data_IF_135373678482
#
_entry.id   IF_135373678482
#
_cell.length_a   1.000
_cell.length_b   1.000
_cell.length_c   1.000
_cell.angle_alpha   90.00
_cell.angle_beta   90.00
_cell.angle_gamma   90.00
#
_symmetry.space_group_name_H-M   'P 1'
#
loop_
_entity.id
_entity.type
_entity.pdbx_description
1 polymer ?
#
# COMPACT_ATOMS: atom_id res chain seq x y z
N UNK A 1 -0.78 -12.82 -32.06
CA UNK A 1 0.90 -12.86 -32.31
C UNK A 1 1.82 -12.51 -31.65
N UNK A 2 1.31 -11.08 -31.39
CA UNK A 2 2.09 -10.22 -29.86
C UNK A 2 2.38 -11.19 -28.54
N UNK A 3 1.12 -11.69 -27.74
CA UNK A 3 1.38 -11.92 -26.46
C UNK A 3 1.31 -13.45 -26.50
N UNK A 4 1.45 -14.27 -27.82
CA UNK A 4 2.47 -15.50 -28.01
C UNK A 4 3.94 -15.35 -27.71
N UNK A 5 4.54 -14.15 -28.20
CA UNK A 5 5.76 -14.65 -28.14
C UNK A 5 6.32 -13.70 -27.04
N UNK A 6 5.24 -13.47 -26.07
CA UNK A 6 5.81 -12.18 -25.21
C UNK A 6 6.45 -10.55 -25.54
N UNK A 7 5.95 -10.35 -26.38
CA UNK A 7 6.41 -8.93 -26.82
C UNK A 7 5.39 -7.70 -25.94
N UNK A 8 6.17 -6.73 -25.60
CA UNK A 8 5.11 -5.75 -25.08
C UNK A 8 4.48 -5.12 -25.34
N UNK A 9 3.24 -4.88 -25.22
CA UNK A 9 2.09 -4.11 -25.81
C UNK A 9 2.45 -2.32 -25.67
N UNK A 10 1.73 -1.30 -26.63
CA UNK A 10 1.37 -0.07 -26.56
C UNK A 10 1.14 0.44 -25.08
N UNK A 11 0.28 -0.38 -24.64
CA UNK A 11 -0.20 -0.45 -23.15
C UNK A 11 0.80 -0.93 -21.92
N UNK A 12 1.39 -1.60 -22.17
CA UNK A 12 2.41 -1.69 -21.37
C UNK A 12 3.48 -0.48 -21.35
N UNK A 13 3.87 0.43 -22.51
CA UNK A 13 4.54 1.34 -22.39
C UNK A 13 4.11 2.24 -21.76
N UNK A 14 2.67 2.41 -22.08
CA UNK A 14 1.95 3.64 -21.65
C UNK A 14 1.70 3.26 -19.31
N UNK A 15 1.18 2.14 -19.13
CA UNK A 15 1.79 1.73 -18.03
C UNK A 15 3.05 2.41 -17.73
N UNK A 16 3.92 2.04 -18.01
CA UNK A 16 5.43 2.04 -17.64
C UNK A 16 5.86 3.73 -17.59
N UNK A 17 5.41 4.57 -18.39
CA UNK A 17 5.42 6.03 -18.19
C UNK A 17 4.64 6.28 -16.92
N UNK A 18 3.47 6.19 -16.77
CA UNK A 18 2.82 6.85 -15.66
C UNK A 18 2.83 5.90 -14.59
N UNK A 19 3.61 4.96 -14.55
CA UNK A 19 4.47 4.49 -13.13
C UNK A 19 5.86 5.18 -12.75
N UNK A 20 6.21 5.41 -13.43
CA UNK A 20 7.56 6.11 -13.46
C UNK A 20 7.76 7.70 -13.71
N UNK A 21 5.85 8.44 -14.16
CA UNK A 21 5.91 9.28 -14.21
C UNK A 21 7.13 10.42 -15.40
N UNK A 22 7.24 9.49 -16.22
CA UNK A 22 8.21 9.99 -17.07
C UNK A 22 7.75 9.50 -18.34
N UNK A 23 8.47 10.97 -19.29
CA UNK A 23 8.10 11.06 -20.77
C UNK A 23 8.67 10.31 -21.83
N UNK A 24 8.17 9.92 -22.99
CA UNK A 24 8.54 9.15 -24.19
C UNK A 24 10.12 9.25 -24.14
N UNK A 25 10.54 10.13 -24.85
CA UNK A 25 12.13 10.29 -24.81
C UNK A 25 13.14 10.22 -23.43
N UNK A 26 12.68 10.53 -22.00
CA UNK A 26 13.74 10.61 -21.04
C UNK A 26 13.59 8.95 -20.99
N UNK A 27 12.32 8.26 -21.29
CA UNK A 27 12.29 6.64 -21.22
C UNK A 27 12.94 6.20 -21.93
N UNK A 28 12.95 6.54 -23.02
CA UNK A 28 13.74 5.72 -24.21
C UNK A 28 15.78 5.82 -23.44
N UNK A 29 16.17 6.62 -23.38
CA UNK A 29 16.96 7.15 -22.68
C UNK A 29 17.49 6.68 -21.26
N UNK A 30 16.72 6.11 -20.82
CA UNK A 30 16.54 5.59 -19.68
C UNK A 30 17.01 4.08 -19.49
N UNK A 31 16.31 3.56 -20.34
CA UNK A 31 16.05 2.14 -21.16
C UNK A 31 17.83 1.38 -21.83
N UNK A 32 18.73 2.82 -21.93
CA UNK A 32 19.45 2.79 -23.24
C UNK A 32 19.44 2.70 -24.02
N UNK A 33 18.12 3.28 -24.96
CA UNK A 33 17.45 3.09 -26.48
C UNK A 33 17.74 4.69 -26.89
N UNK A 34 17.73 4.72 -28.15
CA UNK A 34 17.67 5.69 -28.70
C UNK A 34 16.48 6.73 -28.55
N UNK A 35 16.45 8.03 -28.32
CA UNK A 35 15.70 8.87 -28.14
C UNK A 35 14.14 8.84 -28.47
N UNK A 36 13.92 8.77 -29.74
CA UNK A 36 12.11 8.51 -30.25
C UNK A 36 12.37 6.75 -30.40
N UNK A 37 12.83 5.82 -30.01
CA UNK A 37 12.25 4.27 -29.81
C UNK A 37 11.42 4.26 -29.59
N UNK A 38 10.94 4.58 -27.84
CA UNK A 38 9.81 4.54 -27.22
C UNK A 38 8.23 5.43 -28.07
N UNK A 39 8.70 6.46 -28.38
CA UNK A 39 7.46 7.04 -29.50
C UNK A 39 7.27 5.93 -30.88
N UNK A 40 7.84 5.04 -31.55
CA UNK A 40 7.94 4.60 -32.45
C UNK A 40 7.20 3.31 -32.02
N UNK A 41 7.37 2.98 -31.08
CA UNK A 41 6.53 1.52 -30.38
C UNK A 41 5.27 1.83 -29.86
N UNK A 42 5.06 3.09 -29.50
CA UNK A 42 3.75 3.76 -29.00
C UNK A 42 2.71 4.19 -30.58
N UNK A 43 3.84 4.15 -31.79
CA UNK A 43 3.21 4.62 -33.00
C UNK A 43 2.75 3.41 -33.81
N UNK A 44 3.14 2.25 -33.36
CA UNK A 44 2.40 0.89 -33.40
C UNK A 44 3.68 -0.09 -34.11
N UNK A 45 5.11 0.58 -34.30
CA UNK A 45 6.45 -0.13 -34.91
C UNK A 45 6.93 -1.40 -33.06
N UNK A 46 6.85 -2.57 -33.98
CA UNK A 46 6.64 -3.78 -32.64
C UNK A 46 8.37 -3.61 -32.40
N UNK A 47 8.51 -3.87 -30.93
CA UNK A 47 9.42 -3.88 -30.22
C UNK A 47 10.26 -5.38 -30.71
N UNK A 48 11.56 -5.51 -30.69
CA UNK A 48 12.26 -6.63 -30.61
C UNK A 48 12.33 -7.00 -29.50
N UNK A 49 12.17 -8.75 -29.26
CA UNK A 49 12.24 -9.78 -27.88
C UNK A 49 13.37 -9.16 -27.18
N UNK A 50 14.88 -8.84 -27.31
CA UNK A 50 15.66 -7.96 -26.60
C UNK A 50 14.70 -6.71 -26.29
N UNK A 51 14.42 -5.90 -26.60
CA UNK A 51 13.83 -4.22 -26.23
C UNK A 51 12.72 -4.59 -25.25
N UNK A 52 12.06 -5.30 -25.49
CA UNK A 52 10.65 -5.72 -25.22
C UNK A 52 10.73 -6.95 -23.60
N UNK A 53 11.73 -7.41 -23.38
CA UNK A 53 12.28 -8.04 -22.38
C UNK A 53 13.60 -7.00 -21.31
N UNK A 54 13.82 -5.58 -21.86
CA UNK A 54 13.92 -4.52 -20.89
C UNK A 54 13.02 -3.87 -20.93
N UNK A 55 12.03 -3.65 -21.50
CA UNK A 55 10.87 -2.57 -20.92
C UNK A 55 9.76 -3.56 -19.98
N UNK A 56 9.80 -4.92 -20.24
CA UNK A 56 9.23 -5.75 -19.08
C UNK A 56 9.84 -5.93 -17.59
N UNK A 57 11.17 -5.76 -17.55
CA UNK A 57 12.32 -5.97 -16.57
C UNK A 57 11.78 -4.66 -15.56
N UNK A 58 11.75 -3.34 -16.48
CA UNK A 58 11.56 -2.04 -16.18
C UNK A 58 10.12 -2.22 -15.45
N UNK A 59 9.13 -2.72 -15.83
CA UNK A 59 7.15 -2.71 -15.49
C UNK A 59 7.41 -3.47 -14.27
N UNK A 60 8.46 -4.77 -14.24
CA UNK A 60 7.87 -5.75 -12.96
C UNK A 60 8.87 -5.61 -11.66
N UNK A 61 9.92 -4.49 -11.54
CA UNK A 61 11.14 -4.17 -11.14
C UNK A 61 11.70 -2.92 -10.97
N UNK A 62 10.90 -2.07 -9.95
CA UNK A 62 11.36 -0.79 -9.69
C UNK A 62 13.06 -0.50 -9.70
N UNK A 63 13.55 -1.53 -8.95
CA UNK A 63 14.80 -2.07 -7.87
C UNK A 63 15.79 -1.68 -9.98
N UNK A 64 15.43 -2.83 -10.71
CA UNK A 64 15.39 -2.61 -12.31
C UNK A 64 15.93 -1.31 -12.93
N UNK A 65 14.73 -0.40 -12.91
CA UNK A 65 14.30 0.56 -13.16
C UNK A 65 15.23 2.05 -12.92
N UNK A 66 16.03 1.53 -11.63
CA UNK A 66 16.51 2.57 -10.77
C UNK A 66 17.91 2.31 -11.68
N UNK A 67 18.67 1.00 -11.45
CA UNK A 67 19.45 0.99 -11.71
C UNK A 67 20.03 1.42 -13.59
N UNK A 68 18.61 1.34 -14.48
CA UNK A 68 18.65 1.69 -15.74
C UNK A 68 18.86 3.41 -15.62
N UNK A 69 17.99 3.92 -14.50
CA UNK A 69 18.18 5.37 -14.70
C UNK A 69 19.34 6.00 -14.34
N UNK A 70 19.83 5.26 -13.61
CA UNK A 70 20.95 5.25 -12.78
C UNK A 70 22.64 5.29 -13.74
N UNK A 71 22.70 4.39 -14.35
CA UNK A 71 23.24 3.87 -16.03
C UNK A 71 23.18 5.34 -16.67
N UNK A 72 22.10 5.76 -16.87
CA UNK A 72 22.20 6.70 -18.36
C UNK A 72 21.76 7.73 -17.30
N UNK A 73 21.66 8.11 -16.22
CA UNK A 73 21.45 9.87 -15.99
C UNK A 73 22.22 11.11 -16.44
N UNK A 74 23.14 10.70 -17.14
CA UNK A 74 23.91 11.53 -17.61
C UNK A 74 23.08 12.22 -19.20
N UNK A 75 22.25 10.97 -19.55
CA UNK A 75 21.35 10.79 -20.81
C UNK A 75 20.00 11.75 -20.66
N UNK A 76 19.55 11.61 -19.76
CA UNK A 76 18.60 12.27 -19.32
C UNK A 76 17.98 13.39 -18.08
N UNK A 77 17.52 14.68 -18.84
CA UNK A 77 17.08 16.16 -17.99
C UNK A 77 16.99 16.14 -16.91
N UNK A 78 17.51 16.45 -16.00
CA UNK A 78 17.66 16.35 -14.78
C UNK A 78 16.42 16.00 -13.95
N UNK A 79 15.68 16.83 -14.45
CA UNK A 79 13.91 17.61 -14.11
C UNK A 79 13.20 15.86 -14.26
N UNK A 80 13.97 15.19 -15.47
CA UNK A 80 12.90 14.17 -15.87
C UNK A 80 13.29 13.03 -14.84
N UNK A 81 14.73 12.87 -14.33
CA UNK A 81 15.45 12.02 -13.37
C UNK A 81 14.55 11.85 -12.81
N UNK A 82 14.90 13.43 -11.77
CA UNK A 82 14.36 13.89 -10.66
C UNK A 82 12.91 13.03 -10.20
N UNK A 83 12.40 13.35 -11.21
CA UNK A 83 10.68 13.09 -11.35
C UNK A 83 10.58 11.56 -11.22
N UNK A 84 11.61 10.72 -11.99
CA UNK A 84 11.29 9.28 -12.04
C UNK A 84 11.88 8.75 -10.89
N UNK A 85 13.19 9.06 -10.46
CA UNK A 85 13.69 8.34 -9.21
C UNK A 85 12.53 8.55 -8.60
N UNK A 86 12.27 9.81 -8.05
CA UNK A 86 11.16 9.76 -6.99
C UNK A 86 10.21 8.91 -6.97
N UNK A 87 9.45 8.45 -8.36
CA UNK A 87 8.18 7.37 -8.60
C UNK A 87 9.47 6.56 -8.22
N UNK A 88 10.40 5.77 -8.47
CA UNK A 88 11.00 4.30 -7.93
C UNK A 88 10.52 4.47 -6.72
N UNK A 89 11.37 4.86 -6.03
CA UNK A 89 11.27 5.41 -4.51
C UNK A 89 9.78 4.90 -3.59
N UNK A 90 8.74 5.70 -4.29
CA UNK A 90 7.44 5.48 -3.35
C UNK A 90 7.22 3.84 -4.06
N UNK A 91 7.64 3.30 -5.44
CA UNK A 91 7.08 2.33 -5.78
C UNK A 91 7.80 1.32 -4.72
N UNK A 92 9.50 1.68 -4.57
CA UNK A 92 9.88 0.60 -3.50
C UNK A 92 9.57 0.51 -2.12
N UNK A 93 8.90 1.48 -1.96
CA UNK A 93 8.00 1.56 -0.41
C UNK A 93 6.54 0.22 -0.36
N UNK A 94 5.97 -0.10 -2.22
CA UNK A 94 4.85 -0.77 -2.25
C UNK A 94 5.38 -2.02 -2.05
N UNK A 95 6.93 -2.31 -2.31
CA UNK A 95 7.22 -3.52 -2.12
C UNK A 95 7.61 -3.97 -1.17
N UNK A 96 7.76 -3.01 0.14
CA UNK A 96 8.25 -3.32 1.10
C UNK A 96 7.04 -3.96 2.13
N UNK A 97 5.69 -4.04 1.97
CA UNK A 97 5.11 -4.64 2.09
C UNK A 97 4.53 -6.09 1.48
N UNK A 98 4.08 -6.95 2.27
CA UNK A 98 3.58 -8.17 2.02
C UNK A 98 2.61 -8.15 0.89
N UNK A 99 2.29 -9.39 0.27
CA UNK A 99 1.14 -9.43 -0.96
C UNK A 99 -0.28 -9.73 -0.30
N UNK A 100 0.07 -9.79 1.15
CA UNK A 100 -1.52 -9.54 1.92
C UNK A 100 -1.58 -8.88 2.40
N UNK A 101 -0.89 -7.68 3.05
CA UNK A 101 -1.73 -6.07 3.30
C UNK A 101 -1.66 -5.53 2.39
N UNK A 102 -1.37 -6.32 0.87
CA UNK A 102 -1.78 -5.21 -0.07
C UNK A 102 -3.25 -5.27 -0.68
N UNK A 103 -3.41 -7.09 -0.71
CA UNK A 103 -4.98 -7.04 -0.72
C UNK A 103 -5.55 -6.61 -0.04
N UNK A 104 -5.62 -6.61 1.51
CA UNK A 104 -6.19 -6.25 2.73
C UNK A 104 -6.58 -4.43 2.16
N UNK A 105 -5.54 -3.80 1.83
CA UNK A 105 -5.35 -2.61 1.28
C UNK A 105 -6.53 -2.20 0.41
N UNK A 106 -6.13 -2.85 -0.74
CA UNK A 106 -6.87 -2.90 -1.90
C UNK A 106 -8.13 -2.91 -1.59
N UNK A 107 -8.65 -4.38 -0.99
CA UNK A 107 -10.11 -4.49 -0.76
C UNK A 107 -10.76 -3.54 0.44
N UNK A 108 -9.79 -2.62 1.11
CA UNK A 108 -10.68 -1.05 2.19
C UNK A 108 -10.75 -0.12 0.71
N UNK A 109 -9.87 0.11 -0.17
CA UNK A 109 -10.12 1.23 -1.25
C UNK A 109 -11.77 0.84 -1.95
N UNK A 110 -11.56 -0.21 -2.50
CA UNK A 110 -12.86 -0.71 -3.18
C UNK A 110 -14.01 -0.62 -2.13
N UNK A 111 -14.05 -0.87 -0.95
CA UNK A 111 -15.05 -1.10 -0.12
C UNK A 111 -15.56 0.70 0.32
N UNK A 112 -14.51 1.53 0.54
CA UNK A 112 -14.35 2.71 1.44
C UNK A 112 -14.57 3.72 0.31
N UNK A 113 -15.11 5.06 0.02
CA UNK A 113 -15.28 5.72 -1.43
C UNK A 113 -14.06 6.77 -1.04
N UNK A 114 -13.69 6.95 0.06
CA UNK A 114 -12.79 7.73 0.89
C UNK A 114 -11.69 7.74 2.05
N UNK A 115 -10.85 7.00 1.75
CA UNK A 115 -9.48 6.71 3.12
C UNK A 115 -8.43 7.70 2.73
N UNK A 116 -8.46 8.11 3.84
CA UNK A 116 -6.98 8.78 4.51
C UNK A 116 -5.94 8.05 5.21
N UNK A 117 -4.86 8.61 5.01
CA UNK A 117 -3.80 7.65 5.44
C UNK A 117 -3.56 7.56 6.97
N UNK A 118 -4.19 8.38 7.71
CA UNK A 118 -4.37 8.47 9.09
C UNK A 118 -5.57 7.18 9.38
N UNK A 119 -6.81 7.69 8.93
CA UNK A 119 -7.58 6.17 8.82
C UNK A 119 -7.29 4.71 8.51
N UNK A 120 -6.50 4.98 7.10
CA UNK A 120 -6.28 3.21 6.97
C UNK A 120 -5.31 2.72 8.06
N UNK A 121 -4.15 3.22 9.04
CA UNK A 121 -3.64 2.53 9.54
C UNK A 121 -4.63 2.36 10.87
N UNK A 122 -5.85 2.93 11.33
CA UNK A 122 -6.72 2.61 12.08
C UNK A 122 -7.15 1.36 11.38
N UNK A 123 -7.84 1.03 10.25
CA UNK A 123 -8.45 0.06 10.08
C UNK A 123 -8.08 -1.39 9.89
N UNK A 124 -6.66 -0.96 9.31
CA UNK A 124 -5.64 -1.97 9.17
C UNK A 124 -5.20 -2.42 10.65
N UNK A 125 -5.44 -1.17 11.89
CA UNK A 125 -4.76 -2.06 13.41
C UNK A 125 -6.49 -2.85 13.88
N UNK A 126 -7.46 -2.18 13.89
CA UNK A 126 -8.52 -3.08 13.79
C UNK A 126 -8.92 -4.26 12.91
N UNK A 127 -8.46 -4.40 11.69
CA UNK A 127 -8.54 -5.82 10.40
C UNK A 127 -7.94 -6.74 11.44
N UNK A 128 -6.34 -6.23 12.18
CA UNK A 128 -5.63 -7.21 12.91
C UNK A 128 -6.42 -7.89 14.00
N UNK A 129 -6.81 -6.82 14.73
CA UNK A 129 -7.51 -7.23 15.94
C UNK A 129 -8.91 -8.16 15.88
N UNK A 130 -9.50 -7.85 14.62
CA UNK A 130 -11.04 -8.92 14.94
C UNK A 130 -10.41 -9.90 13.65
N UNK A 131 -9.66 -10.31 12.80
CA UNK A 131 -8.85 -11.76 12.55
C UNK A 131 -8.84 -12.16 13.62
N UNK A 132 -7.49 -11.94 14.91
CA UNK A 132 -8.19 -12.68 15.98
C UNK A 132 -9.04 -13.26 16.47
N UNK A 133 -9.74 -12.31 16.59
CA UNK A 133 -11.10 -12.99 17.03
C UNK A 133 -12.09 -13.93 16.23
N UNK A 134 -12.11 -13.96 14.76
CA UNK A 134 -12.42 -14.14 13.76
C UNK A 134 -12.29 -15.61 13.36
N UNK A 135 -11.13 -15.68 12.78
CA UNK A 135 -10.01 -16.49 12.47
C UNK A 135 -8.88 -17.32 13.40
N UNK A 136 -9.02 -16.59 14.83
CA UNK A 136 -7.58 -17.33 15.45
C UNK A 136 -6.00 -17.09 14.72
N UNK A 137 -6.05 -15.91 13.76
CA UNK A 137 -4.81 -15.75 13.30
C UNK A 137 -4.60 -14.22 13.06
N UNK A 138 -3.22 -13.91 12.72
CA UNK A 138 -3.42 -12.82 11.74
C UNK A 138 -3.96 -12.56 10.96
N UNK A 139 -3.97 -11.19 10.38
CA UNK A 139 -4.32 -10.75 8.89
C UNK A 139 -3.26 -11.01 7.77
N UNK A 140 -2.35 -10.22 8.61
CA UNK A 140 -0.97 -10.04 7.67
C UNK A 140 0.40 -9.97 9.05
N UNK A 141 1.23 -9.93 8.74
CA UNK A 141 2.61 -10.31 9.01
C UNK A 141 3.53 -8.83 9.62
N UNK A 142 3.18 -7.94 8.80
CA UNK A 142 3.81 -6.40 9.46
C UNK A 142 3.90 -6.36 10.63
N UNK A 143 4.91 -5.54 11.18
CA UNK A 143 4.75 -5.27 12.32
C UNK A 143 4.24 -3.49 12.60
N UNK A 144 3.42 -3.83 14.30
CA UNK A 144 2.33 -2.68 14.79
C UNK A 144 3.41 -1.50 15.22
N UNK A 145 3.86 -0.54 15.25
CA UNK A 145 4.29 0.67 16.57
C UNK A 145 3.52 1.40 16.86
N UNK A 146 3.72 1.80 18.16
CA UNK A 146 2.83 2.71 18.88
C UNK A 146 3.07 4.22 19.17
N UNK A 147 3.38 5.14 17.66
CA UNK A 147 3.44 6.19 17.49
C UNK A 147 2.36 7.34 18.10
N UNK A 148 2.82 8.44 17.99
CA UNK A 148 1.88 9.69 18.68
C UNK A 148 0.29 9.82 18.05
N UNK A 149 0.09 9.47 17.33
CA UNK A 149 -0.96 9.12 16.01
C UNK A 149 -2.18 8.00 16.24
N UNK A 150 -1.63 7.05 17.49
CA UNK A 150 -1.73 5.49 17.76
C UNK A 150 -1.44 4.72 16.73
N UNK A 151 -1.92 3.45 16.96
CA UNK A 151 -1.10 2.17 16.17
C UNK A 151 -0.80 2.77 14.73
N UNK A 152 0.41 2.28 14.18
CA UNK A 152 1.05 2.30 13.00
C UNK A 152 1.88 1.36 12.30
N UNK A 153 1.54 1.25 10.89
CA UNK A 153 2.14 0.16 9.92
C UNK A 153 3.37 0.64 9.54
N UNK A 154 4.75 1.74 9.84
CA UNK A 154 5.32 2.09 9.41
C UNK A 154 5.73 1.75 7.43
N UNK A 155 5.79 0.81 6.79
CA UNK A 155 5.26 0.82 5.77
C UNK A 155 5.13 0.90 4.49
N UNK A 156 3.62 0.85 5.17
CA UNK A 156 2.34 1.25 4.98
C UNK A 156 2.08 3.07 4.95
N UNK A 157 2.73 3.20 6.11
CA UNK A 157 3.32 4.98 6.77
C UNK A 157 3.82 5.63 4.98
N UNK A 158 4.42 4.76 5.41
CA UNK A 158 6.03 5.46 4.25
C UNK A 158 5.29 5.49 2.32
N UNK A 159 4.43 4.23 2.28
CA UNK A 159 3.44 4.32 1.01
C UNK A 159 2.89 5.60 0.51
N UNK A 160 2.10 6.06 1.49
CA UNK A 160 1.03 6.73 1.73
C UNK A 160 1.14 8.40 2.26
N UNK A 161 2.31 8.94 3.00
CA UNK A 161 2.52 9.49 4.00
C UNK A 161 2.93 11.18 2.81
N UNK A 162 2.79 11.18 1.53
CA UNK A 162 2.61 11.97 0.83
C UNK A 162 1.30 12.68 0.35
N UNK A 163 0.36 11.93 0.74
CA UNK A 163 -1.20 12.18 0.52
C UNK A 163 -1.89 12.94 2.02
N UNK A 164 -0.72 12.81 3.10
CA UNK A 164 -1.21 13.71 4.34
C UNK A 164 -2.16 13.67 5.19
N UNK A 165 -3.12 14.67 5.05
CA UNK A 165 -4.72 14.46 5.25
C UNK A 165 -5.49 14.22 4.25
N UNK A 166 -5.18 14.17 2.96
CA UNK A 166 -6.02 13.97 1.88
C UNK A 166 -6.95 12.79 1.80
N UNK A 167 -7.64 12.28 0.97
CA UNK A 167 -7.81 10.48 0.87
C UNK A 167 -6.81 10.52 -0.36
N UNK A 168 -7.04 8.95 0.02
CA UNK A 168 -5.42 8.43 -1.16
C UNK A 168 -6.37 7.88 -2.10
N UNK A 169 -5.54 8.88 -3.26
CA UNK A 169 -6.46 8.84 -4.69
C UNK A 169 -4.73 8.23 -5.70
N UNK A 170 -4.58 6.92 -5.32
CA UNK A 170 -3.01 6.45 -5.75
C UNK A 170 -3.35 5.32 -6.99
N UNK A 171 -2.90 6.05 -8.21
CA UNK A 171 -2.93 5.39 -9.50
C UNK A 171 -2.16 3.99 -9.72
N UNK A 172 -0.79 4.13 -8.75
CA UNK A 172 -0.11 3.02 -9.04
C UNK A 172 -1.12 1.77 -8.18
N UNK A 173 -2.17 1.84 -7.55
CA UNK A 173 -2.93 0.88 -7.23
C UNK A 173 -3.14 -0.11 -8.36
N UNK A 174 -3.75 0.67 -9.01
CA UNK A 174 -4.05 0.12 -10.46
C UNK A 174 -2.88 -1.11 -11.08
N UNK A 175 -1.70 -1.55 -10.36
CA UNK A 175 -1.02 -2.21 -10.34
C UNK A 175 -1.51 -3.50 -9.91
N UNK A 176 -2.38 -3.13 -8.91
CA UNK A 176 -2.49 -4.41 -8.27
C UNK A 176 -3.93 -4.64 -8.05
N UNK A 177 -4.86 -3.87 -9.49
CA UNK A 177 -6.25 -4.29 -9.48
C UNK A 177 -6.52 -5.76 -9.71
N UNK A 178 -7.35 -5.88 -9.19
CA UNK A 178 -7.83 -7.64 -8.83
C UNK A 178 -7.07 -8.45 -7.79
N UNK A 179 -5.73 -8.07 -6.83
CA UNK A 179 -4.89 -8.65 -6.20
C UNK A 179 -6.07 -8.75 -4.76
N UNK A 180 -7.10 -8.26 -4.76
CA UNK A 180 -8.24 -8.50 -3.52
C UNK A 180 -8.76 -9.81 -4.07
N UNK A 181 -9.22 -9.86 -4.98
CA UNK A 181 -9.58 -10.82 -5.77
C UNK A 181 -9.15 -12.62 -5.01
N UNK A 182 -7.87 -12.42 -4.18
CA UNK A 182 -7.12 -13.52 -3.62
C UNK A 182 -7.31 -13.63 -2.13
N UNK A 183 -7.75 -12.55 -1.62
CA UNK A 183 -8.79 -13.08 -0.11
C UNK A 183 -10.00 -14.11 -0.14
N UNK A 184 -9.61 -15.42 0.66
CA UNK A 184 -10.76 -15.61 1.33
C UNK A 184 -12.05 -15.60 1.21
N UNK A 185 -13.04 -15.95 1.97
CA UNK A 185 -14.09 -15.24 2.52
C UNK A 185 -13.98 -15.10 3.78
N UNK A 186 -13.51 -15.54 4.95
CA UNK A 186 -13.27 -15.05 5.96
C UNK A 186 -12.31 -14.10 6.09
N UNK A 187 -11.23 -13.51 5.16
CA UNK A 187 -10.61 -12.60 5.35
C UNK A 187 -11.68 -11.42 4.61
N UNK A 188 -12.59 -11.10 3.97
CA UNK A 188 -13.04 -10.65 3.09
C UNK A 188 -14.04 -10.03 4.25
N UNK A 189 -15.02 -11.37 5.38
CA UNK A 189 -15.77 -10.79 6.39
C UNK A 189 -15.24 -10.32 7.21
N UNK A 190 -13.81 -10.56 7.84
CA UNK A 190 -13.47 -9.35 8.52
C UNK A 190 -12.92 -8.14 8.35
N UNK A 191 -12.69 -8.06 6.91
CA UNK A 191 -12.26 -6.48 6.60
C UNK A 191 -13.88 -5.67 6.20
N UNK A 192 -15.05 -6.50 5.77
CA UNK A 192 -16.21 -6.04 5.61
C UNK A 192 -16.89 -5.72 6.72
N UNK A 193 -16.69 -6.32 8.20
CA UNK A 193 -16.69 -6.03 9.65
C UNK A 193 -16.27 -4.93 9.84
N UNK A 194 -15.05 -4.59 9.84
CA UNK A 194 -14.86 -3.40 10.01
C UNK A 194 -14.46 -1.96 9.09
N UNK A 195 -14.63 -2.52 7.65
CA UNK A 195 -15.57 -0.82 6.87
C UNK A 195 -16.87 -1.10 6.85
N UNK A 196 -17.64 -1.89 7.12
CA UNK A 196 -18.97 -1.43 7.79
C UNK A 196 -19.43 -0.65 9.00
N UNK A 197 -18.39 -1.08 10.03
CA UNK A 197 -18.19 -0.43 11.58
C UNK A 197 -17.80 0.82 11.94
N UNK A 198 -16.57 1.21 11.28
CA UNK A 198 -15.68 2.22 11.34
C UNK A 198 -15.39 2.87 10.31
N UNK A 199 -15.84 2.42 8.71
CA UNK A 199 -15.67 3.44 7.60
C UNK A 199 -16.39 5.07 7.13
N UNK A 200 -16.98 4.62 8.54
CA UNK A 200 -17.89 6.44 8.70
C UNK A 200 -17.11 7.26 9.69
N UNK A 201 -15.83 6.79 10.17
CA UNK A 201 -15.00 7.79 11.46
C UNK A 201 -14.34 8.50 10.42
N UNK A 202 -13.57 9.72 10.97
CA UNK A 202 -12.71 10.40 10.18
C UNK A 202 -11.56 9.61 11.22
N UNK A 203 -10.38 9.34 10.76
CA UNK A 203 -8.96 9.06 11.12
C UNK A 203 -8.54 9.67 12.46
N UNK A 204 -9.13 10.73 12.59
CA UNK A 204 -8.80 11.44 14.33
C UNK A 204 -10.17 10.42 15.15
N UNK A 205 -11.32 10.42 15.00
CA UNK A 205 -11.94 9.69 15.72
C UNK A 205 -11.54 8.34 16.17
N UNK A 206 -11.05 7.80 14.93
CA UNK A 206 -10.51 6.11 15.23
C UNK A 206 -9.09 6.64 15.73
N UNK A 207 -8.46 7.38 15.87
CA UNK A 207 -6.87 8.01 16.59
C UNK A 207 -7.58 7.79 18.19
N UNK A 208 -8.18 8.69 18.54
CA UNK A 208 -9.07 9.09 19.70
C UNK A 208 -8.98 7.33 20.35
N UNK A 209 -9.96 6.29 19.85
CA UNK A 209 -9.92 5.12 20.32
C UNK A 209 -9.10 4.06 19.93
N UNK A 210 -8.23 4.24 19.56
CA UNK A 210 -7.05 3.42 19.89
C UNK A 210 -5.74 3.93 20.80
N UNK A 211 -6.31 5.33 21.09
CA UNK A 211 -5.44 5.77 22.10
C UNK A 211 -5.88 5.28 23.64
N UNK A 212 -7.49 4.88 23.98
CA UNK A 212 -7.78 3.95 25.11
C UNK A 212 -7.50 2.31 24.91
N UNK A 213 -7.01 1.93 24.14
CA UNK A 213 -6.55 0.47 24.05
C UNK A 213 -5.13 0.51 24.44
N UNK A 214 -4.92 -0.78 25.37
CA UNK A 214 -3.80 -1.69 25.87
C UNK A 214 -2.87 -1.50 25.15
N UNK A 215 -3.16 -2.43 24.38
CA UNK A 215 -1.73 -2.26 23.38
C UNK A 215 -1.06 -1.39 22.95
N UNK A 216 -1.91 -0.67 22.57
CA UNK A 216 -1.21 0.85 22.19
C UNK A 216 -0.58 1.47 23.66
N UNK A 217 -1.51 1.65 24.69
CA UNK A 217 -0.77 2.58 25.53
C UNK A 217 -0.04 1.59 26.70
N UNK A 218 0.40 0.74 26.61
CA UNK A 218 1.28 0.12 27.25
C UNK A 218 2.29 -0.07 26.59
N UNK A 219 2.24 -0.25 24.95
CA UNK A 219 3.88 0.11 24.16
C UNK A 219 4.15 1.51 24.51
N UNK A 220 3.69 2.67 24.70
CA UNK A 220 4.05 3.53 25.18
C UNK A 220 4.41 4.10 26.59
N UNK A 221 4.21 3.01 27.27
CA UNK A 221 4.05 3.58 29.09
C UNK A 221 5.89 3.86 29.26
N UNK A 222 5.69 4.98 29.73
CA UNK A 222 6.66 6.11 30.00
C UNK A 222 7.16 7.57 28.91
N UNK A 223 7.05 7.29 28.01
CA UNK A 223 6.43 8.30 26.76
C UNK A 223 5.57 9.04 27.63
N UNK A 224 5.74 10.29 27.38
CA UNK A 224 4.87 11.77 26.78
C UNK A 224 3.59 11.20 25.79
N UNK A 225 2.99 12.25 25.65
CA UNK A 225 1.16 12.13 25.11
C UNK A 225 2.43 12.41 23.30
N UNK A 226 2.82 13.93 23.68
CA UNK A 226 3.54 13.85 22.19
C UNK A 226 5.00 13.28 21.98
N UNK A 227 5.62 12.49 22.81
CA UNK A 227 7.06 12.18 22.49
C UNK A 227 6.78 10.87 21.10
N UNK A 228 7.69 11.09 20.03
CA UNK A 228 7.47 10.06 18.92
C UNK A 228 8.13 8.47 19.91
N UNK A 229 7.56 7.44 19.33
CA UNK A 229 8.14 6.42 20.01
C UNK A 229 7.99 5.35 18.48
N UNK A 230 8.86 4.44 18.86
CA UNK A 230 8.72 2.98 17.69
C UNK A 230 8.46 2.30 18.44
N UNK A 231 7.96 1.93 19.62
CA UNK A 231 7.85 0.84 20.69
C UNK A 231 6.90 -0.05 19.74
N UNK A 232 7.19 -1.44 19.91
CA UNK A 232 6.43 -2.23 19.21
C UNK A 232 5.34 -2.73 20.04
N UNK A 233 3.87 -2.32 18.75
CA UNK A 233 2.84 -3.29 19.78
C UNK A 233 3.11 -4.80 18.85
N UNK A 234 3.12 -5.93 20.26
CA UNK A 234 3.31 -6.77 19.12
C UNK A 234 1.88 -7.52 19.20
N UNK A 235 1.93 -8.96 18.37
CA UNK A 235 0.55 -9.61 18.12
C UNK A 235 0.19 -10.14 19.50
N UNK A 236 0.98 -10.41 19.87
CA UNK A 236 0.50 -11.29 21.10
C UNK A 236 -0.51 -9.74 22.25
N UNK A 237 -0.11 -8.83 22.09
CA UNK A 237 -1.31 -8.01 22.67
C UNK A 237 -2.06 -7.45 21.83
N UNK A 238 -2.11 -7.29 20.79
CA UNK A 238 -3.15 -7.19 20.11
C UNK A 238 -4.15 -8.19 20.05
N UNK A 239 -4.03 -9.57 19.99
CA UNK A 239 -4.46 -10.81 20.21
C UNK A 239 -5.14 -10.65 21.57
N UNK A 240 -4.52 -10.83 22.76
CA UNK A 240 -4.99 -11.07 23.99
C UNK A 240 -6.07 -9.97 24.23
N UNK A 241 -5.78 -8.64 23.86
CA UNK A 241 -6.65 -7.36 24.61
C UNK A 241 -7.85 -7.86 23.39
N UNK A 242 -8.42 -8.10 22.14
CA UNK A 242 -9.05 -8.28 21.38
C UNK A 242 -10.13 -9.31 21.37
N UNK A 243 -9.33 -10.74 22.30
CA UNK A 243 -9.85 -11.98 22.64
C UNK A 243 -11.00 -11.16 23.65
N UNK A 244 -10.23 -10.90 24.63
CA UNK A 244 -10.62 -10.29 26.16
C UNK A 244 -11.95 -9.66 25.83
N UNK A 245 -11.76 -8.24 24.92
CA UNK A 245 -12.64 -7.35 24.40
C UNK A 245 -13.94 -7.91 23.67
N UNK A 246 -13.66 -9.16 23.14
CA UNK A 246 -15.08 -9.68 22.27
C UNK A 246 -16.42 -10.32 23.27
N UNK A 247 -15.40 -11.16 24.53
CA UNK A 247 -16.20 -11.49 25.27
C UNK A 247 -17.39 -10.20 25.73
N UNK A 248 -17.29 -9.01 25.87
CA UNK A 248 -18.56 -8.21 25.97
C UNK A 248 -19.14 -7.76 24.86
N UNK A 249 -18.64 -7.24 23.62
CA UNK A 249 -19.34 -6.91 22.45
C UNK A 249 -19.17 -6.88 21.33
N UNK A 250 -19.36 -8.86 21.43
CA UNK A 250 -19.81 -9.49 19.83
C UNK A 250 -18.77 -8.96 18.62
N UNK A 251 -17.62 -8.84 18.54
CA UNK A 251 -16.80 -8.34 17.25
C UNK A 251 -17.01 -9.52 16.37
N UNK A 252 -18.11 -10.45 16.07
CA UNK A 252 -18.81 -11.02 15.21
C UNK A 252 -19.65 -9.99 14.45
N UNK A 253 -20.30 -9.36 15.05
CA UNK A 253 -20.83 -8.27 14.14
C UNK A 253 -20.67 -6.79 14.01
N UNK A 254 -21.08 -5.87 13.60
CA UNK A 254 -21.03 -4.72 13.28
C UNK A 254 -22.35 -3.83 14.60
N UNK A 255 -22.67 -4.18 15.32
CA UNK A 255 -23.34 -3.91 16.45
C UNK A 255 -22.63 -4.12 17.16
N UNK A 256 -22.17 -4.86 17.27
CA UNK A 256 -21.17 -4.98 18.86
C UNK A 256 -20.04 -4.30 18.59
N UNK A 257 -19.37 -4.32 17.20
CA UNK A 257 -18.20 -3.70 17.03
C UNK A 257 -18.36 -1.64 16.93
N UNK A 258 -19.26 -1.50 16.60
CA UNK A 258 -20.05 0.01 16.79
C UNK A 258 -20.32 0.49 18.45
N UNK A 259 -20.61 -0.39 19.40
CA UNK A 259 -20.99 -0.88 20.51
C UNK A 259 -20.00 -0.50 21.47
N UNK A 260 -18.73 -1.12 20.74
CA UNK A 260 -17.45 -1.16 21.12
C UNK A 260 -16.41 0.26 21.36
N UNK A 261 -17.25 1.01 20.55
CA UNK A 261 -16.26 2.68 20.45
C UNK A 261 -17.64 3.71 20.91
N UNK A 262 -18.54 3.37 21.35
CA UNK A 262 -19.22 4.25 22.00
C UNK A 262 -19.17 4.80 23.72
#
# INVERSE_FOLDING_TARGET
YRAYEGIVSAEDIEKLMKLYKIGKGPLSLALGFGEITITRYLSGQIPSKEYSDVIKAALTSPAYMKKKLNENKERIAPAAYNKAINAVVQLESIFAVSDQMLRVISYLFKRLEEVTPLMLQKLLYFTQGVSFVLNGKSMFSENCQAWVHGPVYPEVYNMFRDFKYNPIEDERFVIFEGAENQLNEDECRVIDLVADSFGLYSGKVLEKITHEERPWSSARKGYGNDIPSNEMITMESIEAYYIEKNAAYDFSSVEGLRTYIE
#
